data_IF_912526191365
#
_entry.id   IF_912526191365
#
_cell.length_a   1.000
_cell.length_b   1.000
_cell.length_c   1.000
_cell.angle_alpha   90.00
_cell.angle_beta   90.00
_cell.angle_gamma   90.00
#
_symmetry.space_group_name_H-M   'P 1'
#
loop_
_entity.id
_entity.type
_entity.pdbx_description
1 polymer ?
#
# COMPACT_ATOMS: atom_id res chain seq x y z
N UNK A 1 -11.75 -2.81 20.85
CA UNK A 1 -10.73 -3.12 19.56
C UNK A 1 -9.36 -2.46 20.08
N UNK A 2 -8.74 -3.18 20.20
CA UNK A 2 -6.92 -3.02 20.63
C UNK A 2 -6.65 -1.69 19.81
N UNK A 3 -5.75 -0.88 20.30
CA UNK A 3 -4.76 0.13 19.08
C UNK A 3 -4.32 -0.44 18.00
N UNK A 4 -3.85 -1.71 18.24
CA UNK A 4 -3.22 -2.43 17.06
C UNK A 4 -4.19 -2.91 15.79
N UNK A 5 -5.45 -3.46 16.16
CA UNK A 5 -6.66 -3.33 15.57
C UNK A 5 -6.54 -1.98 14.86
N UNK A 6 -6.95 -1.34 15.39
CA UNK A 6 -6.91 -0.13 14.74
C UNK A 6 -6.10 0.37 13.83
N UNK A 7 -4.87 0.89 14.10
CA UNK A 7 -3.60 0.73 12.83
C UNK A 7 -3.80 -0.09 11.65
N UNK A 8 -3.86 -1.54 12.45
CA UNK A 8 -3.89 -2.46 11.20
C UNK A 8 -4.65 -2.04 10.21
N UNK A 9 -6.06 -2.05 10.59
CA UNK A 9 -7.34 -1.55 9.61
C UNK A 9 -6.58 0.02 8.63
N UNK A 10 -6.23 1.05 9.66
CA UNK A 10 -5.99 2.39 8.78
C UNK A 10 -4.69 2.19 7.53
N UNK A 11 -4.08 1.40 8.49
CA UNK A 11 -3.07 0.95 6.91
C UNK A 11 -3.64 -0.41 5.66
N UNK A 12 -4.16 -0.93 6.25
CA UNK A 12 -4.81 -1.74 5.33
C UNK A 12 -5.80 -1.12 4.18
N UNK A 13 -6.11 -0.20 4.52
CA UNK A 13 -7.39 0.93 4.19
C UNK A 13 -6.97 1.56 3.12
N UNK A 14 -5.76 2.27 3.70
CA UNK A 14 -4.51 3.18 2.51
C UNK A 14 -4.54 2.17 1.87
N UNK A 15 -3.69 1.51 1.69
CA UNK A 15 -2.87 0.66 0.77
C UNK A 15 -4.38 -0.01 0.00
N UNK A 16 -5.15 -0.38 0.24
CA UNK A 16 -6.34 -0.26 -0.57
C UNK A 16 -6.63 0.74 -1.67
N UNK A 17 -6.42 2.01 -0.89
CA UNK A 17 -7.06 2.73 -1.59
C UNK A 17 -5.74 3.31 -2.45
N UNK A 18 -4.49 3.61 -2.53
CA UNK A 18 -3.45 3.49 -2.98
C UNK A 18 -3.47 2.56 -4.44
N UNK A 19 -3.64 1.71 -4.38
CA UNK A 19 -3.65 0.70 -5.35
C UNK A 19 -4.56 0.70 -6.02
N UNK A 20 -6.24 1.16 -5.35
CA UNK A 20 -7.16 1.57 -6.54
C UNK A 20 -6.99 3.12 -7.45
N UNK A 21 -6.41 3.64 -6.94
CA UNK A 21 -6.00 5.10 -7.08
C UNK A 21 -5.48 5.47 -8.02
N UNK A 22 -3.72 4.30 -8.20
CA UNK A 22 -2.65 3.61 -9.09
C UNK A 22 -3.82 3.23 -10.31
N UNK A 23 -4.21 2.21 -9.97
CA UNK A 23 -5.12 1.13 -11.22
C UNK A 23 -6.07 2.01 -11.89
N UNK A 24 -6.81 3.48 -11.60
CA UNK A 24 -8.03 4.06 -12.10
C UNK A 24 -6.74 4.99 -12.60
N UNK A 25 -5.48 5.36 -12.47
CA UNK A 25 -4.75 6.61 -12.88
C UNK A 25 -3.97 5.80 -13.92
N UNK A 26 -3.57 4.59 -13.67
CA UNK A 26 -3.05 4.30 -15.45
C UNK A 26 -3.77 3.53 -16.09
N UNK A 27 -5.16 3.10 -15.76
CA UNK A 27 -5.94 2.65 -16.68
C UNK A 27 -6.55 4.02 -17.63
N UNK A 28 -7.15 4.70 -16.87
CA UNK A 28 -7.37 6.02 -17.65
C UNK A 28 -6.70 6.72 -18.60
N UNK A 29 -5.36 7.41 -18.36
CA UNK A 29 -4.00 7.38 -19.06
C UNK A 29 -3.95 6.52 -20.25
N UNK A 30 -3.57 5.25 -20.43
CA UNK A 30 -3.99 4.79 -20.81
C UNK A 30 -5.02 4.54 -21.85
N UNK A 31 -6.01 4.40 -21.61
CA UNK A 31 -6.99 4.72 -22.22
C UNK A 31 -7.37 5.69 -23.36
N UNK A 32 -7.00 7.24 -22.52
CA UNK A 32 -6.53 8.32 -23.24
C UNK A 32 -5.53 8.41 -24.50
N UNK A 33 -4.64 7.23 -24.02
CA UNK A 33 -2.94 7.32 -24.85
C UNK A 33 -3.53 6.36 -26.18
N UNK A 34 -4.32 5.26 -26.14
CA UNK A 34 -5.04 4.24 -27.24
C UNK A 34 -5.93 5.18 -28.10
N UNK A 35 -6.90 5.97 -26.83
CA UNK A 35 -7.85 6.54 -27.95
C UNK A 35 -7.32 7.37 -28.89
N UNK A 36 -6.88 8.18 -28.16
CA UNK A 36 -5.52 9.03 -29.65
C UNK A 36 -5.03 8.37 -31.02
N UNK A 37 -5.07 7.33 -30.46
CA UNK A 37 -4.39 6.46 -31.96
C UNK A 37 -5.40 5.45 -32.63
N UNK A 38 -6.34 5.28 -32.05
CA UNK A 38 -7.32 4.27 -32.81
C UNK A 38 -6.99 2.98 -33.00
N UNK A 39 -6.18 2.40 -31.83
CA UNK A 39 -5.90 1.62 -31.65
C UNK A 39 -6.37 0.62 -30.89
N UNK A 40 -6.86 -0.68 -31.31
CA UNK A 40 -8.01 -1.90 -30.23
C UNK A 40 -7.64 -2.08 -28.89
N UNK A 41 -8.66 -1.92 -27.92
CA UNK A 41 -8.26 -1.75 -26.34
C UNK A 41 -7.04 -3.01 -25.95
N UNK A 42 -5.94 -2.66 -25.64
CA UNK A 42 -5.46 -4.04 -24.91
C UNK A 42 -5.94 -4.03 -23.73
N UNK A 43 -5.81 -5.73 -23.31
CA UNK A 43 -6.00 -5.91 -22.07
C UNK A 43 -6.10 -5.20 -21.08
N UNK A 44 -6.96 -5.41 -19.56
CA UNK A 44 -6.65 -4.59 -19.04
C UNK A 44 -5.52 -5.57 -17.78
N UNK A 45 -5.44 -6.73 -17.71
CA UNK A 45 -4.46 -7.34 -16.90
C UNK A 45 -3.01 -7.00 -16.00
N UNK A 46 -2.27 -5.55 -17.12
CA UNK A 46 -0.91 -5.49 -17.00
C UNK A 46 -0.83 -4.04 -16.08
N UNK A 47 -2.19 -3.54 -15.86
CA UNK A 47 -2.52 -2.20 -15.22
C UNK A 47 -2.58 -3.00 -13.37
N UNK A 48 -3.94 -4.47 -13.64
CA UNK A 48 -4.28 -4.79 -12.10
C UNK A 48 -2.69 -5.12 -11.56
N UNK A 49 -1.93 -5.39 -12.45
CA UNK A 49 -0.64 -6.33 -12.01
C UNK A 49 0.25 -5.37 -11.21
N UNK A 50 0.26 -4.16 -12.09
CA UNK A 50 1.13 -2.64 -11.84
C UNK A 50 0.48 -1.83 -10.26
N UNK A 51 -0.77 -2.19 -10.03
CA UNK A 51 -1.48 -1.89 -9.17
C UNK A 51 -1.47 -2.53 -8.11
N UNK A 52 -1.52 -3.90 -8.38
CA UNK A 52 -1.36 -4.72 -6.82
C UNK A 52 0.26 -4.64 -6.72
N UNK A 53 1.20 -5.01 -7.25
CA UNK A 53 2.80 -4.53 -7.67
C UNK A 53 3.00 -2.95 -6.60
N UNK A 54 2.15 -2.13 -6.79
CA UNK A 54 2.81 -1.01 -6.13
C UNK A 54 1.79 -0.79 -4.37
N UNK A 55 0.84 -1.55 -4.33
CA UNK A 55 -0.15 -1.81 -3.17
C UNK A 55 0.88 -2.95 -2.15
N UNK A 56 1.13 -3.95 -3.03
CA UNK A 56 2.44 -4.52 -1.84
C UNK A 56 3.47 -4.29 -1.71
N UNK A 57 4.26 -3.45 -2.38
CA UNK A 57 5.02 -2.66 -2.18
C UNK A 57 5.02 -1.79 -1.03
N UNK A 58 3.69 -0.82 -1.26
CA UNK A 58 3.67 0.11 0.00
C UNK A 58 3.25 -0.53 1.11
N UNK A 59 2.59 -1.70 1.30
CA UNK A 59 1.60 -2.58 1.92
C UNK A 59 3.49 -2.91 3.31
N UNK A 60 4.25 -3.74 2.56
CA UNK A 60 5.25 -4.17 2.81
C UNK A 60 6.47 -2.83 3.72
N UNK A 61 6.47 -2.10 2.91
CA UNK A 61 7.25 -0.60 3.48
C UNK A 61 6.90 -0.43 4.77
N UNK A 62 5.25 -0.20 4.96
CA UNK A 62 4.29 0.11 6.59
C UNK A 62 4.59 -0.94 7.01
N UNK A 63 4.62 -2.33 7.08
CA UNK A 63 4.69 -3.52 7.66
C UNK A 63 6.10 -3.43 8.73
N UNK A 64 6.97 -3.10 7.96
CA UNK A 64 8.58 -2.77 8.44
C UNK A 64 8.33 -1.78 9.37
N UNK A 65 7.36 -0.66 9.00
CA UNK A 65 7.80 0.50 10.25
C UNK A 65 7.42 0.02 10.76
N UNK A 66 5.93 -0.64 11.12
CA UNK A 66 5.58 -1.06 12.10
C UNK A 66 6.38 -1.98 13.32
N UNK A 67 6.63 -3.41 12.62
CA UNK A 67 7.70 -3.91 13.21
C UNK A 67 9.29 -3.63 14.02
N UNK A 68 9.63 -2.32 13.21
CA UNK A 68 10.73 -1.16 14.39
C UNK A 68 10.28 -0.19 14.84
N UNK A 69 9.11 -0.38 15.18
CA UNK A 69 8.38 0.74 16.35
C UNK A 69 7.68 0.15 17.46
N UNK A 70 7.39 -1.56 17.19
CA UNK A 70 7.50 -2.79 18.10
C UNK A 70 8.50 -2.85 19.06
N UNK A 71 9.77 -3.18 17.99
CA UNK A 71 10.77 -3.54 18.77
C UNK A 71 11.63 -2.27 19.35
N UNK A 72 11.27 -0.90 19.08
CA UNK A 72 11.71 0.52 19.90
C UNK A 72 11.28 0.33 20.97
N UNK A 73 9.77 0.10 20.90
CA UNK A 73 8.90 0.53 21.78
C UNK A 73 9.06 -0.77 23.39
N UNK A 74 9.12 -2.02 22.98
CA UNK A 74 9.82 -3.02 24.00
C UNK A 74 10.96 -3.04 25.03
N UNK A 75 11.88 -2.27 23.98
CA UNK A 75 13.11 -1.76 25.06
C UNK A 75 12.97 -0.52 25.26
N UNK A 76 12.71 0.15 25.11
CA UNK A 76 12.01 1.57 25.98
C UNK A 76 10.97 1.04 27.51
N UNK A 77 10.65 -0.35 27.57
CA UNK A 77 10.22 -0.29 28.85
C UNK A 77 10.86 -1.50 29.73
N UNK A 78 12.06 -1.88 28.93
CA UNK A 78 13.03 -2.99 29.73
C UNK A 78 14.14 -1.87 30.53
N UNK A 79 14.33 -0.71 30.13
CA UNK A 79 15.79 0.04 30.06
C UNK A 79 15.24 1.15 31.46
N UNK A 80 13.83 1.09 32.06
CA UNK A 80 13.48 1.84 33.44
C UNK A 80 13.13 1.31 34.84
N UNK A 81 13.52 -0.46 34.80
CA UNK A 81 13.17 -0.95 35.95
C UNK A 81 14.62 -1.29 36.62
N UNK A 82 15.84 -0.47 36.48
CA UNK A 82 16.83 -1.12 37.31
C UNK A 82 17.62 0.26 37.69
N UNK A 83 17.07 1.35 38.17
CA UNK A 83 17.53 1.76 39.61
C UNK A 83 16.93 2.58 40.58
#
# INVERSE_FOLDING_TARGET
MEEKDKRLIEYTVEALIIAWLSYLFFYQNYLLYNWHRGLPLPSKWPFLLVGIGIGALFFWNEWRKFEKELSEGSVSTEGTSGT
#
